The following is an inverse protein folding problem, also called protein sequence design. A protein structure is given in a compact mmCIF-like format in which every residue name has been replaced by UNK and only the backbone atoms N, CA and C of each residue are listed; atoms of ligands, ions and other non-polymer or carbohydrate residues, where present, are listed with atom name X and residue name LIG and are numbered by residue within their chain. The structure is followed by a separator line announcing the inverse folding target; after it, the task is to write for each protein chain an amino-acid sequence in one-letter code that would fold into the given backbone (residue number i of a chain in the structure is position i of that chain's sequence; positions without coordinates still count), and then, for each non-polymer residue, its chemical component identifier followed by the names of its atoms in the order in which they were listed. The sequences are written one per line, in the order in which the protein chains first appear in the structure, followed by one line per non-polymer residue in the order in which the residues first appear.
data_IF_037524948700
#
_entry.id   IF_037524948700
#
_cell.length_a   1.000
_cell.length_b   1.000
_cell.length_c   1.000
_cell.angle_alpha   90.00
_cell.angle_beta   90.00
_cell.angle_gamma   90.00
#
_symmetry.space_group_name_H-M   'P 1'
#
loop_
_entity.id
_entity.type
_entity.pdbx_description
1 polymer ?
#
# COMPACT_ATOMS: atom_id res chain seq x y z
N UNK A 1 -11.66 36.64 20.77
CA UNK A 1 -10.48 36.55 20.69
C UNK A 1 -9.66 35.42 20.76
N UNK A 2 -10.38 34.54 21.39
CA UNK A 2 -9.87 33.11 21.24
C UNK A 2 -10.93 32.13 20.63
N UNK A 3 -12.15 32.70 20.07
CA UNK A 3 -12.77 31.45 19.01
C UNK A 3 -12.10 31.21 17.68
N UNK A 4 -11.58 32.82 16.75
CA UNK A 4 -10.77 32.50 15.98
C UNK A 4 -9.58 32.22 15.87
N UNK A 5 -9.33 32.20 16.85
CA UNK A 5 -7.69 31.50 17.09
C UNK A 5 -7.87 30.00 17.18
N UNK A 6 -9.40 29.21 17.74
CA UNK A 6 -9.43 27.94 17.59
C UNK A 6 -9.72 27.40 16.44
N UNK A 7 -10.34 28.79 15.63
CA UNK A 7 -11.14 27.79 14.13
C UNK A 7 -10.20 27.79 13.11
N UNK A 8 -9.18 28.86 13.20
CA UNK A 8 -7.94 28.68 12.56
C UNK A 8 -7.08 27.90 12.80
N UNK A 9 -6.87 27.32 13.66
CA UNK A 9 -5.84 26.13 13.87
C UNK A 9 -7.26 24.75 13.46
N UNK A 10 -7.91 24.75 13.51
CA UNK A 10 -9.08 23.66 13.03
C UNK A 10 -8.60 23.87 11.77
N UNK A 11 -8.95 24.28 10.78
CA UNK A 11 -8.55 24.91 9.56
C UNK A 11 -7.63 24.34 9.38
N UNK A 12 -6.41 25.29 9.94
CA UNK A 12 -5.03 24.36 9.47
C UNK A 12 -4.56 23.08 9.34
N UNK A 13 -5.34 22.34 10.70
CA UNK A 13 -5.35 20.90 10.72
C UNK A 13 -5.81 20.01 9.88
N UNK A 14 -7.05 20.61 9.30
CA UNK A 14 -8.07 19.89 8.10
C UNK A 14 -6.99 20.06 7.12
N UNK A 15 -6.32 21.42 6.55
CA UNK A 15 -5.46 21.16 5.27
C UNK A 15 -4.35 20.58 5.18
N UNK A 16 -3.83 20.69 6.65
CA UNK A 16 -2.46 19.74 6.58
C UNK A 16 -2.96 18.21 6.39
N UNK A 17 -3.97 18.11 6.76
CA UNK A 17 -4.35 16.35 6.75
C UNK A 17 -4.72 16.10 5.44
N UNK A 18 -5.24 17.21 4.50
CA UNK A 18 -5.40 16.81 3.29
C UNK A 18 -4.34 17.29 2.57
N UNK A 19 -3.20 17.54 2.76
CA UNK A 19 -1.90 17.39 1.73
C UNK A 19 -1.51 15.93 1.30
N UNK A 20 -1.82 15.98 -0.01
CA UNK A 20 -0.87 14.60 -0.55
C UNK A 20 0.60 14.90 -0.36
N UNK A 21 1.34 13.19 -0.19
CA UNK A 21 2.72 13.42 0.46
C UNK A 21 3.53 14.70 -0.69
N UNK A 22 4.28 15.40 -0.33
CA UNK A 22 5.70 15.76 -1.36
C UNK A 22 6.02 15.07 -1.80
N UNK A 23 6.87 15.51 -3.33
CA UNK A 23 7.79 14.50 -3.57
C UNK A 23 8.79 13.71 -2.99
N UNK A 24 9.54 14.44 -1.71
CA UNK A 24 10.34 14.48 -1.01
C UNK A 24 9.88 12.88 -0.48
N UNK A 25 8.40 13.43 0.44
CA UNK A 25 8.02 11.72 1.29
C UNK A 25 7.32 10.91 0.11
N UNK A 26 7.37 11.05 -1.09
CA UNK A 26 6.93 9.98 -1.88
C UNK A 26 7.77 9.23 -2.27
N UNK A 27 9.46 9.65 -2.63
CA UNK A 27 10.30 9.45 -3.21
C UNK A 27 10.80 8.09 -2.26
N UNK A 28 10.67 7.74 -1.23
CA UNK A 28 11.02 6.36 -0.73
C UNK A 28 10.21 5.41 -1.38
N UNK A 29 8.89 5.20 -1.16
CA UNK A 29 7.82 4.68 -1.65
C UNK A 29 8.16 3.63 -2.78
N UNK A 30 8.49 4.75 -3.71
CA UNK A 30 9.10 4.18 -5.30
C UNK A 30 10.35 3.67 -5.23
N UNK A 31 10.93 3.52 -4.52
CA UNK A 31 11.99 3.01 -4.25
C UNK A 31 12.20 1.84 -4.39
N UNK A 32 12.86 1.06 -5.05
CA UNK A 32 13.60 -0.65 -4.95
C UNK A 32 14.10 -0.88 -3.87
N UNK A 33 13.93 -1.43 -2.85
CA UNK A 33 14.40 -2.22 -1.76
C UNK A 33 15.16 -3.38 -1.74
N UNK A 34 16.15 -3.53 -1.33
CA UNK A 34 17.21 -4.59 -1.25
C UNK A 34 16.53 -5.39 -0.21
N UNK A 35 15.88 -6.52 -0.30
CA UNK A 35 15.54 -7.27 1.01
C UNK A 35 15.82 -8.57 0.95
N UNK A 36 16.26 -9.17 1.76
CA UNK A 36 16.97 -11.22 2.06
C UNK A 36 15.11 -11.67 1.21
N UNK A 37 15.06 -12.69 0.30
CA UNK A 37 14.02 -13.33 -0.05
C UNK A 37 13.25 -13.71 0.97
N UNK A 38 13.59 -14.38 2.08
CA UNK A 38 13.07 -14.54 3.29
C UNK A 38 12.40 -14.08 3.86
N UNK A 39 12.34 -12.46 3.79
CA UNK A 39 11.16 -11.87 3.88
C UNK A 39 10.09 -11.94 3.38
N UNK A 40 9.78 -11.96 2.35
CA UNK A 40 9.15 -12.72 1.81
C UNK A 40 8.02 -14.34 1.69
N UNK A 41 8.71 -14.61 2.75
CA UNK A 41 8.41 -16.09 2.97
C UNK A 41 6.53 -16.19 3.81
N UNK A 42 5.85 -17.03 3.32
CA UNK A 42 4.50 -17.01 4.34
C UNK A 42 3.74 -16.03 3.76
N UNK A 43 2.45 -16.16 4.22
CA UNK A 43 1.53 -15.36 3.65
C UNK A 43 1.02 -14.04 4.24
N UNK A 44 0.71 -13.64 2.97
CA UNK A 44 0.31 -12.26 2.86
C UNK A 44 -1.10 -11.65 2.84
N UNK A 45 -2.03 -11.15 3.53
CA UNK A 45 -3.02 -10.94 2.93
C UNK A 45 -2.89 -9.12 2.87
N UNK A 46 -4.20 -9.17 1.72
CA UNK A 46 -4.57 -8.01 0.95
C UNK A 46 -5.89 -6.92 1.71
N UNK A 47 -5.10 -5.72 2.10
CA UNK A 47 -6.35 -5.63 3.41
C UNK A 47 -6.98 -4.56 2.52
N UNK A 48 -5.82 -3.36 1.86
CA UNK A 48 -6.77 -2.32 1.05
C UNK A 48 -5.52 -1.74 0.03
N UNK A 49 -6.06 -1.26 -1.07
CA UNK A 49 -5.43 -0.46 -1.97
C UNK A 49 -5.98 0.70 -2.66
N UNK A 50 -5.49 1.60 -3.93
CA UNK A 50 -5.59 2.82 -4.60
C UNK A 50 -5.17 2.13 -5.49
N UNK A 51 -5.97 2.57 -6.53
CA UNK A 51 -5.37 2.75 -8.37
C UNK A 51 -6.42 3.85 -9.36
N UNK A 52 -5.39 4.64 -9.84
CA UNK A 52 -6.13 5.29 -11.12
C UNK A 52 -6.87 4.66 -12.14
N UNK A 53 -6.38 3.30 -12.61
CA UNK A 53 -6.51 2.23 -13.41
C UNK A 53 -7.92 1.96 -13.12
N UNK A 54 -8.50 2.51 -14.13
CA UNK A 54 -10.22 1.72 -14.26
C UNK A 54 -10.75 0.43 -13.56
N UNK A 55 -9.65 -0.55 -14.71
CA UNK A 55 -9.82 -2.09 -14.59
C UNK A 55 -9.55 -2.52 -13.35
N UNK A 56 -8.15 -2.00 -12.72
CA UNK A 56 -7.76 -2.52 -11.45
C UNK A 56 -9.04 -2.18 -10.14
N UNK A 57 -9.14 -1.22 -10.44
CA UNK A 57 -10.15 -0.43 -9.39
C UNK A 57 -11.16 -1.38 -9.42
N UNK A 58 -11.93 -1.85 -10.75
CA UNK A 58 -13.33 -2.37 -10.59
C UNK A 58 -12.68 -3.92 -10.41
N UNK A 59 -11.89 -4.68 -10.74
CA UNK A 59 -10.98 -5.96 -10.04
C UNK A 59 -10.98 -5.68 -8.43
N UNK A 60 -10.50 -4.46 -7.92
CA UNK A 60 -10.51 -4.53 -6.27
C UNK A 60 -11.45 -4.52 -5.71
N UNK A 61 -12.35 -3.59 -6.20
CA UNK A 61 -14.07 -3.64 -6.17
C UNK A 61 -14.91 -4.40 -6.05
N UNK A 62 -14.28 -6.13 -6.90
CA UNK A 62 -15.43 -7.24 -7.12
C UNK A 62 -14.60 -7.97 -5.89
N UNK A 63 -13.02 -7.85 -5.37
CA UNK A 63 -12.60 -8.74 -4.65
C UNK A 63 -12.51 -8.91 -3.08
N UNK A 64 -13.35 -9.65 -2.40
CA UNK A 64 -13.95 -9.76 -1.43
C UNK A 64 -12.86 -10.29 -0.33
N UNK A 65 -12.01 -10.73 -0.74
CA UNK A 65 -10.67 -11.10 -0.21
C UNK A 65 -9.11 -11.95 -1.37
N UNK A 66 -8.05 -11.10 -0.98
CA UNK A 66 -6.73 -11.89 -1.51
C UNK A 66 -5.96 -12.13 -0.49
N UNK A 67 -5.35 -13.13 -0.82
CA UNK A 67 -4.00 -13.44 -0.25
C UNK A 67 -2.89 -14.32 -1.38
N UNK A 68 -1.59 -13.88 -0.53
CA UNK A 68 -0.61 -14.52 -1.50
C UNK A 68 1.03 -15.25 -0.37
N UNK A 69 0.61 -16.64 -0.82
CA UNK A 69 1.67 -17.27 -0.05
C UNK A 69 2.61 -17.32 -1.04
N UNK A 70 3.74 -16.82 -0.09
CA UNK A 70 5.31 -16.79 -0.57
C UNK A 70 5.99 -18.09 -0.40
N UNK A 71 7.30 -18.47 -1.14
CA UNK A 71 8.12 -19.77 -0.47
C UNK A 71 9.30 -19.77 -1.70
N UNK A 72 10.18 -19.88 -0.63
CA UNK A 72 11.42 -20.66 -2.01
C UNK A 72 11.44 -20.84 -3.07
N UNK A 73 11.46 -19.91 -4.20
CA UNK A 73 11.49 -21.08 -5.58
C UNK A 73 12.89 -21.80 -5.66
N UNK A 74 12.02 -23.17 -6.61
CA UNK A 74 13.08 -24.32 -6.93
C UNK A 74 13.86 -23.83 -8.06
N UNK A 75 13.71 -22.67 -8.98
CA UNK A 75 14.97 -22.59 -9.83
C UNK A 75 15.89 -21.60 -9.25
N UNK A 76 16.07 -20.73 -8.54
CA UNK A 76 16.99 -19.54 -8.04
C UNK A 76 16.66 -19.59 -6.49
N UNK A 77 17.80 -19.75 -6.03
CA UNK A 77 17.49 -19.21 -4.50
C UNK A 77 17.41 -18.12 -3.48
N UNK A 78 17.65 -17.10 -5.11
CA UNK A 78 17.38 -15.32 -4.85
C UNK A 78 16.14 -15.14 -5.26
N UNK A 79 14.77 -16.10 -5.64
CA UNK A 79 13.85 -15.75 -6.33
C UNK A 79 12.59 -16.28 -5.42
N UNK A 80 11.47 -15.56 -5.32
CA UNK A 80 10.60 -16.07 -4.22
C UNK A 80 9.29 -16.45 -5.61
N UNK A 81 8.90 -18.00 -5.34
CA UNK A 81 7.77 -18.58 -6.17
C UNK A 81 6.09 -17.99 -4.91
N UNK A 82 5.78 -17.10 -5.78
CA UNK A 82 4.38 -16.55 -5.00
C UNK A 82 3.17 -17.35 -5.66
N UNK A 83 2.56 -17.84 -4.82
CA UNK A 83 1.06 -18.56 -5.09
C UNK A 83 -0.36 -16.83 -4.86
N UNK A 84 -1.16 -17.34 -5.61
CA UNK A 84 -2.33 -15.92 -5.01
C UNK A 84 -3.54 -16.80 -5.11
N UNK A 85 -4.22 -16.26 -4.12
CA UNK A 85 -5.70 -16.35 -4.00
C UNK A 85 -6.75 -15.65 -4.19
N UNK A 86 -7.87 -15.63 -4.08
CA UNK A 86 -9.19 -14.65 -4.32
C UNK A 86 -10.03 -15.02 -4.16
N UNK A 87 -11.00 -14.59 -3.55
CA UNK A 87 -12.54 -14.46 -3.51
C UNK A 87 -13.51 -13.26 -4.07
N UNK A 88 -13.64 -13.59 -4.86
CA UNK A 88 -14.75 -12.66 -5.79
C UNK A 88 -15.84 -12.44 -5.10
#
# INVERSE_FOLDING_TARGET
MTLSLSSLLLAAGLLASSWALTDEECRPLIRPLSLEPSTLYGRFNFLSGYTDNGVYNDMLKLTESYWMDGSPSPSSPDTVAAMTHSKL
#
